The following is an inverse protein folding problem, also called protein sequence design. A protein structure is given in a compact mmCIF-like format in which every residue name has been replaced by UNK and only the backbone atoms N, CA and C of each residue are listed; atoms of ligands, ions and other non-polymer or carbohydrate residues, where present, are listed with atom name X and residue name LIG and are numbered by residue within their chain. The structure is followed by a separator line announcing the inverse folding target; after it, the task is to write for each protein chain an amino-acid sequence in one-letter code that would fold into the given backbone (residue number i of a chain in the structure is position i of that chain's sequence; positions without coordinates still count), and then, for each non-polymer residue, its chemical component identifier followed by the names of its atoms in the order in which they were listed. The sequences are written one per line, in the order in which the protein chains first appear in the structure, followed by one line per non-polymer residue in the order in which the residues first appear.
data_IF_454995932244
#
_entry.id   IF_454995932244
#
_cell.length_a   1.000
_cell.length_b   1.000
_cell.length_c   1.000
_cell.angle_alpha   90.00
_cell.angle_beta   90.00
_cell.angle_gamma   90.00
#
_symmetry.space_group_name_H-M   'P 1'
#
loop_
_entity.id
_entity.type
_entity.pdbx_description
1 polymer ?
#
# COMPACT_ATOMS: atom_id res chain seq x y z
N UNK A 1 -40.69 -17.89 -7.05
CA UNK A 1 -41.41 -17.65 -8.28
C UNK A 1 -41.58 -16.59 -8.70
N UNK A 2 -41.03 -15.98 -10.24
CA UNK A 2 -40.68 -14.83 -11.04
C UNK A 2 -41.71 -13.72 -11.02
N UNK A 3 -42.72 -14.42 -10.33
CA UNK A 3 -44.45 -13.46 -10.56
C UNK A 3 -44.52 -12.95 -9.07
N UNK A 4 -43.72 -13.29 -7.96
CA UNK A 4 -43.56 -12.44 -6.91
C UNK A 4 -42.41 -11.62 -6.48
N UNK A 5 -41.87 -11.11 -7.58
CA UNK A 5 -40.45 -10.66 -7.59
C UNK A 5 -40.80 -9.13 -7.16
N UNK A 6 -41.83 -8.57 -7.41
CA UNK A 6 -42.20 -6.86 -7.27
C UNK A 6 -42.42 -7.18 -5.50
N UNK A 7 -42.89 -7.84 -4.93
CA UNK A 7 -43.90 -8.33 -3.42
C UNK A 7 -42.69 -8.43 -2.95
N UNK A 8 -41.91 -8.78 -3.19
CA UNK A 8 -40.55 -9.18 -2.31
C UNK A 8 -39.49 -8.51 -2.45
N UNK A 9 -39.34 -7.29 -3.63
CA UNK A 9 -38.82 -5.91 -3.84
C UNK A 9 -39.13 -5.20 -2.89
N UNK A 10 -40.34 -5.05 -2.49
CA UNK A 10 -41.52 -3.75 -1.69
C UNK A 10 -40.63 -4.42 -0.59
N UNK A 11 -41.26 -5.38 -0.13
CA UNK A 11 -40.75 -5.56 1.42
C UNK A 11 -39.04 -5.60 1.40
N UNK A 12 -38.15 -5.86 0.54
CA UNK A 12 -36.81 -6.29 0.87
C UNK A 12 -35.89 -4.79 0.55
N UNK A 13 -36.59 -3.70 -0.17
CA UNK A 13 -35.65 -2.59 -0.50
C UNK A 13 -36.16 -1.36 0.65
N UNK A 14 -37.70 -1.67 1.27
CA UNK A 14 -37.90 -0.49 2.30
C UNK A 14 -36.78 -0.52 3.80
N UNK A 15 -35.84 -1.57 3.56
CA UNK A 15 -34.25 -1.90 4.88
C UNK A 15 -33.48 -1.55 3.94
N UNK A 16 -33.01 -0.79 2.76
CA UNK A 16 -32.04 -1.08 2.08
C UNK A 16 -31.56 0.64 1.71
N UNK A 17 -30.38 0.94 2.63
CA UNK A 17 -29.69 2.00 2.04
C UNK A 17 -29.70 2.99 1.04
N UNK A 18 -30.88 1.90 -0.97
CA UNK A 18 -30.49 2.59 -1.42
C UNK A 18 -31.69 3.46 -1.70
N UNK A 19 -33.02 2.46 -1.21
CA UNK A 19 -34.23 3.23 -0.51
C UNK A 19 -34.42 4.13 0.41
N UNK A 20 -33.01 4.06 1.51
CA UNK A 20 -33.26 5.77 2.63
C UNK A 20 -32.95 6.88 1.65
N UNK A 21 -31.60 6.60 1.48
CA UNK A 21 -31.09 7.56 0.15
C UNK A 21 -32.27 8.42 -0.86
N UNK A 22 -32.75 7.66 -1.55
CA UNK A 22 -33.81 8.17 -2.37
C UNK A 22 -35.21 8.09 -1.93
N UNK A 23 -35.53 7.98 -0.48
CA UNK A 23 -36.59 8.65 0.47
C UNK A 23 -36.16 10.06 0.78
N UNK A 24 -35.05 10.19 1.15
CA UNK A 24 -34.42 11.31 1.35
C UNK A 24 -34.67 12.46 0.47
N UNK A 25 -34.31 12.26 -0.70
CA UNK A 25 -34.13 13.00 -2.02
C UNK A 25 -35.81 13.56 -2.13
N UNK A 26 -36.77 12.65 -2.30
CA UNK A 26 -38.07 12.49 -2.64
C UNK A 26 -38.47 13.37 -1.67
N UNK A 27 -38.35 13.35 -0.28
CA UNK A 27 -38.81 13.84 0.79
C UNK A 27 -38.54 15.56 0.65
N UNK A 28 -37.31 15.87 0.60
CA UNK A 28 -37.17 17.32 0.48
C UNK A 28 -37.54 17.68 -0.77
N UNK A 29 -38.15 16.98 -1.85
CA UNK A 29 -38.69 17.63 -2.80
C UNK A 29 -40.51 18.12 -2.62
N UNK A 30 -40.96 17.16 -1.64
CA UNK A 30 -41.98 17.32 -1.31
C UNK A 30 -42.24 17.77 0.06
N UNK A 31 -41.21 18.61 0.97
CA UNK A 31 -41.08 19.59 1.62
C UNK A 31 -40.84 18.96 2.94
N UNK A 32 -41.39 17.29 2.80
CA UNK A 32 -41.92 16.86 4.39
C UNK A 32 -39.72 16.82 4.91
N UNK A 33 -38.57 17.06 4.51
CA UNK A 33 -37.75 17.62 5.02
C UNK A 33 -37.10 18.40 4.63
N UNK A 34 -36.45 19.17 5.68
CA UNK A 34 -35.71 20.53 5.24
C UNK A 34 -34.67 20.37 4.29
N UNK A 35 -34.53 21.42 2.81
CA UNK A 35 -33.51 21.11 1.98
C UNK A 35 -31.88 21.42 2.69
N UNK A 36 -31.67 21.56 3.97
CA UNK A 36 -30.53 22.13 4.33
C UNK A 36 -30.13 20.73 5.76
N UNK A 37 -31.56 19.94 6.03
CA UNK A 37 -31.33 19.01 6.63
C UNK A 37 -30.32 18.17 7.26
N UNK A 38 -29.30 18.36 7.74
CA UNK A 38 -28.57 16.83 8.19
C UNK A 38 -28.98 15.53 8.74
N UNK A 39 -28.99 14.80 7.90
CA UNK A 39 -29.58 13.17 8.34
C UNK A 39 -29.39 12.20 8.65
N UNK A 40 -27.96 12.69 9.04
CA UNK A 40 -26.40 11.64 8.99
C UNK A 40 -26.92 11.32 10.78
N UNK A 41 -27.35 11.48 11.31
CA UNK A 41 -27.39 11.24 12.99
C UNK A 41 -29.14 10.74 13.80
N UNK A 42 -29.49 10.39 12.76
CA UNK A 42 -31.08 9.76 13.17
C UNK A 42 -31.11 9.12 12.45
N UNK A 43 -31.91 7.83 12.89
CA UNK A 43 -32.28 6.38 12.40
C UNK A 43 -33.43 6.56 11.15
N UNK A 44 -32.94 6.78 10.17
CA UNK A 44 -34.08 7.44 8.37
C UNK A 44 -34.98 5.76 8.48
N UNK A 45 -34.66 5.06 9.13
CA UNK A 45 -35.27 3.78 9.24
C UNK A 45 -36.44 3.86 9.51
N UNK A 46 -36.92 4.47 11.07
CA UNK A 46 -37.91 4.71 12.06
C UNK A 46 -38.77 5.70 11.15
N UNK A 47 -38.62 6.84 10.24
CA UNK A 47 -39.03 7.75 9.63
C UNK A 47 -39.73 7.10 8.05
N UNK A 48 -38.97 6.54 8.03
CA UNK A 48 -39.71 5.46 6.44
C UNK A 48 -40.96 4.77 6.76
N UNK A 49 -40.73 3.92 7.79
CA UNK A 49 -41.81 3.33 8.42
C UNK A 49 -43.09 3.47 8.72
N UNK A 50 -42.82 4.86 9.57
CA UNK A 50 -44.38 5.65 9.67
C UNK A 50 -44.81 6.26 8.65
N UNK A 51 -43.77 6.46 7.36
CA UNK A 51 -44.14 6.62 5.96
C UNK A 51 -44.75 5.96 5.06
N UNK A 52 -44.98 4.53 5.40
CA UNK A 52 -45.26 3.54 4.57
C UNK A 52 -47.26 3.91 4.34
N UNK A 53 -47.28 4.05 2.73
CA UNK A 53 -48.54 4.13 2.10
C UNK A 53 -48.47 5.45 1.77
N UNK A 54 -47.78 6.72 2.18
CA UNK A 54 -47.85 8.05 2.05
C UNK A 54 -47.21 8.30 0.69
N UNK A 55 -47.59 9.03 -0.29
CA UNK A 55 -47.32 9.88 -1.30
C UNK A 55 -45.54 9.97 -1.47
N UNK A 56 -45.08 10.11 -0.41
CA UNK A 56 -43.80 10.13 -0.76
C UNK A 56 -43.56 8.90 -0.83
N UNK A 57 -43.61 7.90 -0.02
CA UNK A 57 -43.02 6.70 -0.01
C UNK A 57 -43.39 5.81 -1.19
N UNK A 58 -44.66 6.02 -1.83
CA UNK A 58 -45.10 5.18 -2.78
C UNK A 58 -44.10 6.06 -4.34
N UNK A 59 -43.89 7.62 -4.51
CA UNK A 59 -43.29 8.13 -5.74
C UNK A 59 -41.68 7.54 -5.20
N UNK A 60 -41.40 7.51 -3.64
CA UNK A 60 -39.62 6.65 -3.66
C UNK A 60 -39.65 5.31 -4.58
N UNK A 61 -40.67 4.49 -4.44
CA UNK A 61 -40.42 2.97 -4.61
C UNK A 61 -40.75 3.35 -6.36
N UNK A 62 -41.64 4.28 -6.97
CA UNK A 62 -41.74 4.59 -8.24
C UNK A 62 -40.49 4.78 -9.04
N UNK A 63 -39.39 6.11 -8.22
CA UNK A 63 -38.31 6.69 -8.88
C UNK A 63 -36.85 5.26 -8.73
N UNK A 64 -37.41 4.44 -7.83
CA UNK A 64 -36.46 3.06 -7.68
C UNK A 64 -36.51 2.57 -8.80
N UNK A 65 -37.75 2.29 -9.16
CA UNK A 65 -38.23 1.18 -10.32
C UNK A 65 -37.85 1.49 -11.42
N UNK A 66 -38.14 3.22 -11.49
CA UNK A 66 -37.81 3.60 -13.22
C UNK A 66 -36.20 4.13 -13.39
N UNK A 67 -35.62 4.24 -12.19
CA UNK A 67 -34.36 5.18 -12.44
C UNK A 67 -32.89 4.05 -12.40
N UNK A 68 -33.12 2.63 -11.38
CA UNK A 68 -31.88 2.02 -10.72
C UNK A 68 -32.57 0.86 -10.86
N UNK A 69 -33.97 -0.07 -10.90
CA UNK A 69 -34.14 -0.93 -11.32
C UNK A 69 -35.00 -1.32 -12.12
N UNK A 70 -34.66 -2.45 -12.91
CA UNK A 70 -35.62 -3.00 -14.66
C UNK A 70 -36.20 -4.65 -14.01
N UNK A 71 -37.05 -4.21 -13.82
CA UNK A 71 -38.20 -5.04 -12.57
C UNK A 71 -38.37 -6.10 -14.27
N UNK A 72 -39.03 -5.85 -15.11
CA UNK A 72 -39.35 -6.42 -16.47
C UNK A 72 -38.40 -7.15 -17.03
N UNK A 73 -37.25 -6.84 -17.12
CA UNK A 73 -35.93 -7.97 -17.60
C UNK A 73 -35.81 -8.90 -16.37
N UNK A 74 -35.65 -8.38 -14.89
CA UNK A 74 -35.22 -9.02 -14.29
C UNK A 74 -35.99 -10.80 -13.85
N UNK A 75 -37.61 -10.19 -14.32
CA UNK A 75 -38.33 -11.06 -14.62
C UNK A 75 -38.31 -12.04 -15.24
N UNK A 76 -37.74 -11.27 -16.76
CA UNK A 76 -37.86 -12.60 -17.90
C UNK A 76 -36.33 -13.48 -17.35
N UNK A 77 -35.25 -13.00 -16.89
CA UNK A 77 -34.15 -13.84 -16.90
C UNK A 77 -34.52 -14.46 -15.89
N UNK A 78 -34.84 -14.34 -14.63
CA UNK A 78 -35.60 -15.45 -13.89
C UNK A 78 -36.31 -16.39 -14.60
N UNK A 79 -37.40 -16.08 -15.78
CA UNK A 79 -37.90 -17.25 -16.04
C UNK A 79 -36.94 -17.81 -16.62
N UNK A 80 -35.97 -17.25 -17.85
CA UNK A 80 -34.81 -17.74 -18.39
C UNK A 80 -34.50 -18.97 -17.22
N UNK A 81 -33.85 -18.68 -16.29
CA UNK A 81 -33.16 -19.79 -15.55
C UNK A 81 -34.35 -20.85 -15.45
N UNK A 82 -35.28 -20.24 -14.73
CA UNK A 82 -36.28 -21.70 -14.33
C UNK A 82 -36.15 -22.60 -15.55
N UNK A 83 -36.52 -22.11 -16.59
CA UNK A 83 -37.15 -22.83 -17.98
C UNK A 83 -35.60 -23.78 -18.79
N UNK A 84 -34.32 -23.08 -17.79
CA UNK A 84 -32.96 -24.02 -18.08
C UNK A 84 -32.60 -23.08 -19.45
N UNK A 85 -33.02 -22.09 -20.04
CA UNK A 85 -32.46 -21.66 -21.09
C UNK A 85 -31.31 -20.61 -20.95
N UNK A 86 -30.83 -20.52 -19.28
CA UNK A 86 -29.69 -19.59 -18.51
C UNK A 86 -29.01 -21.00 -17.71
N UNK A 87 -27.94 -21.19 -18.21
CA UNK A 87 -27.67 -22.52 -17.18
C UNK A 87 -26.51 -21.33 -15.72
N UNK A 88 -26.92 -22.15 -14.65
CA UNK A 88 -26.31 -22.15 -13.08
C UNK A 88 -25.42 -22.72 -12.95
N UNK A 89 -24.04 -22.56 -12.56
CA UNK A 89 -23.12 -23.63 -12.00
C UNK A 89 -22.36 -22.80 -10.78
N UNK A 90 -22.44 -23.83 -9.86
CA UNK A 90 -21.86 -23.01 -8.86
C UNK A 90 -20.22 -23.79 -8.52
N UNK A 91 -19.18 -23.06 -8.32
CA UNK A 91 -17.94 -23.54 -8.06
C UNK A 91 -17.02 -23.59 -6.68
N UNK A 92 -16.70 -24.29 -6.39
CA UNK A 92 -16.00 -23.93 -4.70
C UNK A 92 -14.97 -22.87 -4.97
N UNK A 93 -15.11 -21.85 -4.03
CA UNK A 93 -13.93 -20.93 -3.77
C UNK A 93 -14.50 -19.51 -4.42
N UNK A 94 -13.31 -18.70 -4.52
CA UNK A 94 -13.60 -17.58 -5.17
C UNK A 94 -12.96 -16.84 -6.08
N UNK A 95 -13.80 -16.80 -7.57
CA UNK A 95 -13.12 -16.59 -8.42
C UNK A 95 -11.90 -15.79 -8.63
N UNK A 96 -11.18 -15.16 -9.93
CA UNK A 96 -10.57 -13.70 -9.78
C UNK A 96 -11.96 -12.47 -9.94
N UNK A 97 -13.08 -12.82 -10.42
CA UNK A 97 -13.97 -12.46 -10.12
C UNK A 97 -14.88 -11.76 -8.96
N UNK A 98 -15.29 -12.85 -8.44
CA UNK A 98 -15.63 -12.79 -7.02
C UNK A 98 -14.29 -12.24 -5.62
N UNK A 99 -13.24 -12.47 -6.35
CA UNK A 99 -12.15 -11.67 -5.64
C UNK A 99 -12.75 -9.97 -5.61
N UNK A 100 -12.47 -9.82 -6.71
CA UNK A 100 -12.60 -8.16 -7.16
C UNK A 100 -14.48 -7.82 -6.54
N UNK A 101 -15.45 -8.45 -6.47
CA UNK A 101 -17.29 -7.88 -5.91
C UNK A 101 -16.66 -8.01 -4.24
N UNK A 102 -15.75 -8.74 -3.62
CA UNK A 102 -15.38 -9.13 -2.00
C UNK A 102 -14.66 -7.83 -1.88
N UNK A 103 -13.63 -7.42 -2.59
CA UNK A 103 -13.02 -5.91 -2.26
C UNK A 103 -13.66 -5.20 -2.55
N UNK A 104 -14.51 -5.04 -3.54
CA UNK A 104 -15.72 -3.82 -3.59
C UNK A 104 -16.90 -3.66 -2.78
N UNK A 105 -17.00 -4.84 -2.27
CA UNK A 105 -18.20 -4.78 -1.15
C UNK A 105 -17.96 -4.66 0.69
N UNK A 106 -16.40 -5.26 0.43
CA UNK A 106 -16.15 -5.19 2.14
C UNK A 106 -14.85 -4.25 1.99
N UNK A 107 -14.96 -2.88 1.56
CA UNK A 107 -14.10 -2.40 1.06
C UNK A 107 -13.08 -1.27 2.77
N UNK A 108 -14.44 -1.43 3.49
CA UNK A 108 -13.92 -0.98 5.27
C UNK A 108 -12.88 -2.23 6.17
N UNK A 109 -13.61 -3.15 5.46
CA UNK A 109 -13.45 -4.24 6.22
C UNK A 109 -12.32 -4.75 6.08
N UNK A 110 -11.94 -5.50 4.78
CA UNK A 110 -10.80 -5.63 3.60
C UNK A 110 -10.18 -4.32 3.59
N UNK A 111 -9.47 -3.49 4.28
CA UNK A 111 -8.87 -2.35 4.08
C UNK A 111 -8.81 -2.02 2.72
N UNK A 112 -8.84 -0.60 2.47
CA UNK A 112 -8.05 -0.02 0.90
C UNK A 112 -6.67 -1.15 0.40
N UNK A 113 -6.28 -1.42 -0.44
CA UNK A 113 -4.97 -1.41 -0.58
C UNK A 113 -4.51 -0.40 -0.82
N UNK A 114 -4.52 1.17 -0.18
CA UNK A 114 -4.14 2.21 0.13
C UNK A 114 -3.61 2.60 1.33
N UNK A 115 -3.07 1.95 2.03
CA UNK A 115 -1.71 2.83 2.77
C UNK A 115 -1.00 2.73 1.92
N UNK A 116 -0.51 2.06 0.61
CA UNK A 116 0.87 2.39 -0.11
C UNK A 116 1.60 3.29 -0.57
N UNK A 117 0.98 4.60 -0.66
CA UNK A 117 1.34 5.66 -1.09
C UNK A 117 1.44 6.28 0.02
N UNK A 118 0.55 6.46 1.31
CA UNK A 118 1.17 7.04 2.30
C UNK A 118 1.98 6.53 3.21
N UNK A 119 2.06 5.30 2.93
CA UNK A 119 3.63 4.37 3.65
C UNK A 119 4.52 4.64 3.04
N UNK A 120 4.67 4.46 1.82
CA UNK A 120 5.65 5.01 0.53
C UNK A 120 6.26 6.53 1.20
N UNK A 121 5.39 7.59 1.07
CA UNK A 121 5.51 8.79 1.69
C UNK A 121 6.12 8.58 2.76
N UNK A 122 5.95 8.45 3.66
CA UNK A 122 6.22 8.46 5.63
C UNK A 122 7.89 7.48 5.03
N UNK A 123 7.77 6.11 4.39
CA UNK A 123 9.27 5.76 4.49
C UNK A 123 10.30 6.44 3.47
N UNK A 124 10.16 7.20 2.73
CA UNK A 124 10.51 8.23 1.84
C UNK A 124 11.23 9.23 2.93
N UNK A 125 10.40 9.59 3.66
CA UNK A 125 10.66 11.04 4.66
C UNK A 125 11.56 10.68 5.30
N UNK A 126 11.13 9.03 6.10
CA UNK A 126 11.98 8.58 6.53
C UNK A 126 13.80 8.07 6.35
N UNK A 127 13.44 7.71 4.87
CA UNK A 127 15.07 7.09 4.39
C UNK A 127 15.67 8.34 3.95
N UNK A 128 15.40 9.06 3.74
CA UNK A 128 15.90 10.50 3.52
C UNK A 128 16.24 11.30 4.32
N UNK A 129 15.82 11.11 5.64
CA UNK A 129 16.08 11.87 6.94
C UNK A 129 17.30 11.20 7.70
N UNK A 130 17.14 9.70 7.33
CA UNK A 130 18.00 8.60 7.45
C UNK A 130 19.91 9.44 7.85
N UNK A 131 20.48 9.42 8.90
CA UNK A 131 22.24 9.46 8.42
C UNK A 131 22.91 8.35 8.54
N UNK A 132 23.81 8.48 7.27
CA UNK A 132 24.81 7.65 7.51
C UNK A 132 26.18 8.31 7.06
N UNK A 133 27.34 7.31 7.58
CA UNK A 133 28.25 7.78 7.92
C UNK A 133 29.18 7.11 6.41
N UNK A 134 29.99 7.25 5.66
CA UNK A 134 31.23 7.16 5.08
C UNK A 134 32.57 6.94 5.40
N UNK A 135 32.66 6.04 4.95
CA UNK A 135 34.42 5.52 5.69
C UNK A 135 35.02 5.27 4.40
N UNK A 136 36.31 5.74 4.27
CA UNK A 136 37.05 5.77 3.12
C UNK A 136 37.92 4.07 3.17
N UNK A 137 37.82 3.17 2.48
CA UNK A 137 38.47 2.05 2.53
C UNK A 137 39.69 1.75 1.48
N UNK A 138 39.88 2.78 1.08
CA UNK A 138 41.55 3.23 0.11
C UNK A 138 42.32 3.43 1.22
N UNK A 139 42.23 4.70 2.01
CA UNK A 139 43.45 5.44 3.05
C UNK A 139 43.04 4.37 4.48
N UNK A 140 41.60 4.21 4.51
CA UNK A 140 41.11 3.67 6.23
C UNK A 140 40.98 5.19 7.28
N UNK A 141 41.64 7.03 6.68
CA UNK A 141 41.74 7.58 7.64
C UNK A 141 40.91 8.51 7.60
N UNK A 142 39.51 8.77 6.81
CA UNK A 142 38.56 9.69 6.42
C UNK A 142 37.20 8.86 6.60
N UNK A 143 36.23 9.28 7.90
CA UNK A 143 34.80 9.11 8.11
C UNK A 143 34.53 10.28 8.25
N UNK A 144 33.31 10.25 7.09
CA UNK A 144 32.07 11.49 7.35
C UNK A 144 30.60 11.33 7.78
N UNK A 145 29.22 11.80 8.46
CA UNK A 145 28.51 11.45 8.42
C UNK A 145 27.65 12.41 7.70
N UNK A 146 26.40 12.05 6.91
CA UNK A 146 25.70 12.74 5.98
C UNK A 146 24.60 12.14 6.49
N UNK A 147 23.34 13.41 5.92
CA UNK A 147 22.06 12.55 5.98
C UNK A 147 21.53 12.73 4.33
N UNK A 148 21.17 11.32 4.14
CA UNK A 148 20.92 11.14 2.63
C UNK A 148 20.14 11.84 1.84
N UNK A 149 19.01 12.38 1.94
CA UNK A 149 18.16 13.51 1.43
C UNK A 149 19.13 14.93 0.92
N UNK A 150 19.98 14.85 2.02
CA UNK A 150 20.74 16.50 1.47
C UNK A 150 22.08 16.47 0.74
N UNK A 151 22.73 14.82 0.52
CA UNK A 151 23.38 14.70 -0.25
C UNK A 151 23.08 14.54 -1.97
N UNK A 152 23.50 16.21 -2.47
CA UNK A 152 23.17 16.17 -3.77
C UNK A 152 24.61 15.96 -5.02
N UNK A 153 25.51 15.62 -4.59
CA UNK A 153 26.69 15.49 -5.27
C UNK A 153 27.43 14.29 -5.03
N UNK A 154 28.48 13.68 -5.91
CA UNK A 154 29.16 12.41 -5.53
C UNK A 154 30.27 12.68 -4.15
N UNK A 155 30.31 11.80 -3.77
CA UNK A 155 31.38 12.21 -2.55
C UNK A 155 32.61 11.52 -3.19
N UNK A 156 33.82 12.22 -2.65
CA UNK A 156 35.34 11.12 -2.27
C UNK A 156 35.87 11.90 -1.05
N UNK A 157 36.76 10.86 -1.06
CA UNK A 157 37.44 10.93 0.14
C UNK A 157 38.77 12.16 0.38
N UNK A 158 38.14 12.95 1.16
CA UNK A 158 38.90 14.02 1.51
C UNK A 158 40.57 14.18 1.68
N UNK A 159 40.45 13.56 1.78
CA UNK A 159 41.91 12.94 2.08
C UNK A 159 43.00 11.98 1.28
N UNK A 160 42.32 11.57 -0.12
CA UNK A 160 43.07 10.93 -1.08
C UNK A 160 42.60 10.79 -2.08
N UNK A 161 41.21 11.54 -2.20
CA UNK A 161 40.64 11.68 -3.58
C UNK A 161 39.76 10.46 -3.84
N UNK A 162 40.06 9.16 -3.76
CA UNK A 162 39.47 7.67 -3.85
C UNK A 162 37.44 7.90 -3.27
N UNK A 163 36.99 7.31 -4.39
CA UNK A 163 35.90 7.26 -4.54
C UNK A 163 35.55 5.76 -3.63
N UNK A 164 36.52 4.44 -3.19
CA UNK A 164 35.92 4.13 -2.81
C UNK A 164 35.44 3.84 -1.29
N UNK A 165 34.36 3.93 -1.12
CA UNK A 165 33.61 4.48 0.28
C UNK A 165 32.48 3.89 0.99
N UNK A 166 33.11 3.34 1.94
CA UNK A 166 31.47 1.99 2.66
C UNK A 166 30.65 2.75 3.47
N UNK A 167 29.42 2.71 3.10
CA UNK A 167 28.27 3.17 3.70
C UNK A 167 28.09 2.37 5.21
N UNK A 168 28.38 2.83 6.13
CA UNK A 168 27.45 2.61 7.80
C UNK A 168 26.69 3.25 8.25
N UNK A 169 26.63 2.73 9.42
CA UNK A 169 25.27 3.41 10.39
C UNK A 169 26.15 4.57 11.37
N UNK A 170 25.64 5.31 11.96
CA UNK A 170 27.00 7.13 12.43
C UNK A 170 27.68 6.07 13.57
N UNK A 171 26.67 5.32 14.28
CA UNK A 171 27.45 4.47 15.39
C UNK A 171 28.29 3.34 15.04
N UNK A 172 28.45 2.74 14.41
CA UNK A 172 29.52 1.91 13.78
C UNK A 172 31.00 2.71 14.06
N UNK A 173 31.87 2.05 14.20
CA UNK A 173 33.04 2.04 14.89
C UNK A 173 34.12 1.62 14.04
N UNK A 174 34.07 1.16 12.81
CA UNK A 174 34.55 0.89 11.65
C UNK A 174 35.76 1.15 11.09
N UNK A 175 36.66 2.31 11.19
CA UNK A 175 37.16 2.97 10.82
C UNK A 175 38.82 1.90 11.55
N UNK A 176 38.79 1.80 12.85
CA UNK A 176 39.55 0.66 13.48
C UNK A 176 40.24 -0.32 12.60
N UNK A 177 39.22 -1.15 12.60
CA UNK A 177 38.82 -2.19 11.44
C UNK A 177 39.70 -2.08 10.03
N UNK A 178 39.16 -0.92 9.34
CA UNK A 178 39.72 -0.65 8.00
C UNK A 178 40.76 -0.16 8.17
N UNK A 179 41.25 0.38 9.18
CA UNK A 179 42.96 0.46 9.09
C UNK A 179 43.72 -0.96 9.36
N UNK A 180 43.45 -1.54 10.35
CA UNK A 180 43.73 -2.84 10.48
C UNK A 180 43.75 -3.58 9.11
N UNK A 181 43.04 -3.85 8.61
CA UNK A 181 42.61 -4.47 7.11
C UNK A 181 43.94 -4.22 5.96
N UNK A 182 44.07 -2.48 6.29
CA UNK A 182 45.07 -2.50 5.19
C UNK A 182 46.24 -2.61 5.40
N UNK A 183 46.78 -3.32 6.67
CA UNK A 183 48.03 -3.54 7.45
C UNK A 183 47.77 -4.89 7.12
N UNK A 184 47.18 -5.55 6.68
CA UNK A 184 47.15 -7.34 6.64
C UNK A 184 46.84 -7.61 7.91
N UNK A 185 46.84 -7.00 9.45
CA UNK A 185 46.20 -7.34 11.08
C UNK A 185 45.22 -7.45 11.15
N UNK A 186 44.37 -8.56 10.70
CA UNK A 186 42.78 -8.99 11.09
C UNK A 186 42.64 -10.40 11.64
N UNK A 187 41.87 -10.12 12.50
CA UNK A 187 41.27 -11.63 13.43
C UNK A 187 39.97 -12.06 12.51
N UNK A 188 40.19 -13.49 12.59
CA UNK A 188 38.83 -13.89 11.59
C UNK A 188 37.92 -13.20 11.59
N UNK A 189 36.99 -12.56 12.73
CA UNK A 189 36.11 -12.07 13.13
C UNK A 189 35.71 -10.71 11.95
N UNK A 190 36.98 -9.96 12.34
CA UNK A 190 37.25 -8.40 11.83
C UNK A 190 37.41 -8.69 9.98
N UNK A 191 38.05 -9.86 9.60
CA UNK A 191 38.23 -9.98 8.55
C UNK A 191 37.07 -9.77 7.56
N UNK A 192 35.75 -11.14 8.31
CA UNK A 192 34.50 -11.05 7.73
C UNK A 192 33.65 -9.92 8.06
N UNK A 193 33.94 -8.50 9.04
CA UNK A 193 33.86 -7.53 8.77
C UNK A 193 34.43 -6.56 7.47
N UNK A 194 35.24 -6.41 7.41
CA UNK A 194 36.19 -5.88 6.42
C UNK A 194 35.97 -6.49 5.07
N UNK A 195 35.25 -7.73 5.14
CA UNK A 195 34.79 -8.10 3.71
C UNK A 195 33.83 -7.51 3.02
N UNK A 196 32.28 -6.96 4.38
CA UNK A 196 31.49 -6.59 4.29
C UNK A 196 31.58 -5.41 4.25
N UNK A 197 32.23 -4.72 4.45
CA UNK A 197 32.52 -2.96 4.23
C UNK A 197 33.26 -2.93 3.12
N UNK A 198 34.20 -3.59 2.19
CA UNK A 198 34.84 -3.84 1.27
C UNK A 198 33.43 -4.16 0.24
N UNK A 199 32.60 -5.06 0.36
CA UNK A 199 31.44 -5.02 -0.66
C UNK A 199 30.50 -3.93 -0.88
N UNK A 200 30.38 -3.55 0.09
CA UNK A 200 29.59 -1.68 0.37
C UNK A 200 30.06 -1.15 -0.36
N UNK A 201 31.71 -0.47 -0.35
CA UNK A 201 32.51 0.24 -1.09
C UNK A 201 32.54 0.15 -2.70
N UNK A 202 32.27 -1.28 -3.17
CA UNK A 202 32.36 -1.56 -4.52
C UNK A 202 31.06 -1.11 -5.04
N UNK A 203 29.77 -0.93 -3.97
CA UNK A 203 28.66 -0.96 -4.79
C UNK A 203 28.41 0.84 -4.79
N UNK A 204 29.40 1.89 -3.91
CA UNK A 204 28.98 2.83 -3.90
C UNK A 204 30.16 3.29 -5.46
N UNK A 205 31.30 2.72 -5.22
CA UNK A 205 32.31 2.99 -6.68
C UNK A 205 31.54 2.76 -7.72
N UNK A 206 30.24 1.61 -8.26
CA UNK A 206 29.69 1.74 -9.60
C UNK A 206 28.25 2.75 -9.37
N UNK A 207 27.65 2.30 -8.50
CA UNK A 207 26.20 3.07 -8.33
C UNK A 207 26.00 4.30 -7.35
N UNK A 208 26.99 5.09 -7.14
CA UNK A 208 26.85 6.10 -6.45
C UNK A 208 26.36 6.43 -5.33
N UNK A 209 25.50 7.62 -5.41
CA UNK A 209 24.21 7.97 -4.68
C UNK A 209 23.40 6.82 -4.46
N UNK A 210 23.05 6.27 -5.53
CA UNK A 210 21.66 5.18 -5.64
C UNK A 210 22.78 4.22 -4.89
N UNK A 211 23.58 3.65 -4.09
CA UNK A 211 23.71 3.04 -3.27
C UNK A 211 24.00 3.17 -2.13
N UNK A 212 24.25 4.44 -1.67
CA UNK A 212 23.80 5.10 -0.59
C UNK A 212 22.14 5.17 0.03
N UNK A 213 21.42 5.30 -0.95
CA UNK A 213 20.20 5.20 -0.79
C UNK A 213 19.39 3.80 -0.10
N UNK A 214 19.86 2.66 -1.00
CA UNK A 214 19.54 1.38 -0.95
C UNK A 214 20.40 1.21 0.58
N UNK A 215 21.63 1.24 0.93
CA UNK A 215 22.45 0.94 1.79
C UNK A 215 21.92 1.56 3.24
N UNK A 216 21.38 2.91 3.09
CA UNK A 216 20.24 3.52 4.12
C UNK A 216 19.43 2.63 4.91
N UNK A 217 18.80 1.72 3.71
CA UNK A 217 17.42 0.69 3.99
C UNK A 217 17.81 -0.20 5.04
N UNK A 218 16.61 -0.59 6.45
CA UNK A 218 17.06 -1.36 7.37
C UNK A 218 17.24 -2.65 7.21
N UNK A 219 18.05 -3.62 7.37
CA UNK A 219 17.80 -4.76 7.29
C UNK A 219 18.82 -5.27 5.93
N UNK A 220 19.15 -4.08 4.95
CA UNK A 220 19.92 -4.28 3.45
C UNK A 220 21.53 -4.23 3.79
N UNK A 221 21.46 -5.31 3.57
CA UNK A 221 22.74 -5.82 3.96
C UNK A 221 23.94 -6.15 1.99
N UNK A 222 25.42 -6.27 1.62
CA UNK A 222 25.48 -5.78 0.45
C UNK A 222 24.82 -6.76 -0.46
N UNK A 223 24.79 -7.94 -0.15
CA UNK A 223 24.26 -8.65 -0.81
C UNK A 223 22.72 -8.46 -1.73
N UNK A 224 21.98 -8.06 -1.01
CA UNK A 224 20.54 -7.46 -1.00
C UNK A 224 20.55 -6.27 -1.68
N UNK A 225 21.45 -5.26 -1.74
CA UNK A 225 22.12 -4.14 -2.11
C UNK A 225 22.19 -4.10 -3.44
N UNK A 226 23.19 -5.36 -4.09
CA UNK A 226 23.54 -5.31 -5.31
C UNK A 226 22.32 -6.29 -6.01
N UNK A 227 21.43 -6.79 -5.48
CA UNK A 227 20.25 -7.57 -6.24
C UNK A 227 19.25 -5.99 -6.47
N UNK A 228 19.04 -5.31 -5.53
CA UNK A 228 18.03 -3.98 -5.59
C UNK A 228 19.02 -3.32 -6.85
N UNK A 229 19.97 -2.66 -6.76
CA UNK A 229 20.83 -2.14 -7.61
C UNK A 229 21.42 -2.13 -8.65
N UNK A 230 20.95 -3.52 -8.95
CA UNK A 230 21.35 -4.11 -10.42
C UNK A 230 19.59 -3.98 -11.29
N UNK A 231 18.49 -4.17 -10.53
CA UNK A 231 17.87 -4.15 -11.34
C UNK A 231 17.79 -2.54 -12.21
N UNK A 232 16.81 -2.37 -13.27
CA UNK A 232 16.83 -1.31 -13.93
C UNK A 232 15.37 -0.59 -13.55
N UNK A 233 15.93 0.65 -13.00
CA UNK A 233 14.94 1.93 -12.33
C UNK A 233 14.85 2.96 -13.51
N UNK A 234 13.84 3.12 -14.15
CA UNK A 234 13.89 4.48 -14.91
C UNK A 234 13.66 5.65 -14.01
N UNK A 235 13.07 5.71 -12.21
CA UNK A 235 13.11 6.78 -11.70
C UNK A 235 13.56 6.15 -10.31
N UNK A 236 14.00 7.94 -9.35
CA UNK A 236 14.47 7.29 -8.21
C UNK A 236 13.47 6.48 -7.04
N UNK A 237 12.08 7.14 -7.60
CA UNK A 237 10.77 6.51 -6.77
C UNK A 237 10.77 4.88 -7.08
N UNK A 238 11.06 4.81 -8.34
CA UNK A 238 10.81 3.11 -8.67
C UNK A 238 11.79 2.33 -7.95
N UNK A 239 13.25 3.05 -7.68
CA UNK A 239 14.38 1.97 -6.67
C UNK A 239 13.95 2.73 -5.17
N UNK A 240 13.21 3.57 -5.19
CA UNK A 240 12.49 3.23 -3.55
C UNK A 240 11.89 2.61 -3.36
N UNK A 241 10.67 2.27 -4.34
CA UNK A 241 9.71 1.00 -3.84
C UNK A 241 10.60 -0.38 -3.42
N UNK A 242 11.37 -1.05 -4.57
CA UNK A 242 12.14 -1.75 -3.94
C UNK A 242 13.37 -1.92 -2.98
N UNK A 243 13.69 -0.70 -2.57
CA UNK A 243 14.71 -0.28 -1.04
C UNK A 243 12.92 -1.40 0.17
N UNK A 244 11.78 -0.37 0.28
CA UNK A 244 10.72 -0.51 0.36
C UNK A 244 10.34 -1.99 1.10
N UNK A 245 10.38 -2.74 -0.60
CA UNK A 245 9.77 -4.15 -0.42
C UNK A 245 11.34 -4.90 0.33
N UNK A 246 12.36 -4.63 0.04
CA UNK A 246 13.52 -5.15 0.72
C UNK A 246 13.11 -5.25 2.28
N UNK A 247 12.65 -3.77 3.09
CA UNK A 247 12.55 -3.75 3.95
C UNK A 247 11.28 -4.95 4.48
N UNK A 248 10.41 -4.96 4.05
CA UNK A 248 9.36 -5.57 4.38
C UNK A 248 9.41 -7.07 4.19
N UNK A 249 10.11 -7.34 3.58
CA UNK A 249 10.88 -8.72 3.67
C UNK A 249 11.75 -8.97 4.69
N UNK A 250 12.53 -7.63 4.94
CA UNK A 250 13.48 -7.80 6.18
C UNK A 250 12.94 -8.06 7.51
N UNK A 251 11.89 -7.32 7.68
CA UNK A 251 10.74 -7.38 8.66
C UNK A 251 10.23 -8.96 9.22
N UNK A 252 9.84 -9.00 7.65
CA UNK A 252 8.89 -10.43 7.63
C UNK A 252 9.90 -11.85 8.24
N UNK A 253 11.10 -11.65 7.36
CA UNK A 253 11.70 -12.94 8.03
C UNK A 253 12.58 -12.58 9.41
N UNK A 254 12.63 -11.38 9.81
CA UNK A 254 13.97 -11.85 10.72
C UNK A 254 12.88 -12.15 12.19
N UNK A 255 11.88 -12.66 12.28
CA UNK A 255 11.37 -13.71 13.25
C UNK A 255 11.90 -14.53 13.21
N UNK A 256 12.29 -15.13 12.25
CA UNK A 256 12.95 -16.36 11.74
C UNK A 256 14.68 -16.63 12.01
N UNK A 257 15.12 -15.69 12.17
CA UNK A 257 16.51 -15.25 12.82
C UNK A 257 17.42 -15.27 13.54
N UNK A 258 16.82 -15.47 14.89
CA UNK A 258 16.92 -15.54 16.40
C UNK A 258 16.97 -16.92 16.53
N UNK A 259 17.17 -18.31 15.68
CA UNK A 259 17.61 -19.20 15.92
C UNK A 259 19.03 -19.72 16.15
#
# INVERSE_FOLDING_TARGET
NPEHFKAYLETSLSKRELFEWKFVHVAKRFGAIASDAEYGKVSMRRIIEDYVGSPIYKETLRELETEKLDIEKSVEILKKIQNKEILVFFKPGLSPLGKLGVKYKYAEIVGPGKPEKEIFELFKQRLLNTQVKLVCMNCGEWEQTYTVGKISKEIACKRCGAKLLSVVRPSSKVLKIVKKGLKGKLTQQEKKVYQTLMQKADLYLVYKLKAIKVLAGRGIGPKTARRILARFHRSDEELLKDVLEAERNFVRTRKYWSV
#
